data_IF_756987928704
#
_entry.id   IF_756987928704
#
_cell.length_a   1.000
_cell.length_b   1.000
_cell.length_c   1.000
_cell.angle_alpha   90.00
_cell.angle_beta   90.00
_cell.angle_gamma   90.00
#
_symmetry.space_group_name_H-M   'P 1'
#
loop_
_entity.id
_entity.type
_entity.pdbx_description
1 polymer ?
#
# COMPACT_ATOMS: atom_id res chain seq x y z
N UNK A 1 24.80 52.32 33.36
CA UNK A 1 23.29 52.19 32.58
C UNK A 1 24.06 51.79 31.29
N UNK A 2 23.81 50.61 30.70
CA UNK A 2 23.97 49.88 29.65
C UNK A 2 22.65 49.56 29.25
N UNK A 3 22.11 49.88 28.35
CA UNK A 3 20.74 49.62 28.18
C UNK A 3 20.68 47.79 26.54
N UNK A 4 20.27 47.25 27.42
CA UNK A 4 20.38 45.98 26.22
C UNK A 4 18.84 46.15 25.67
N UNK A 5 18.97 45.81 24.36
CA UNK A 5 18.02 46.16 23.22
C UNK A 5 17.88 44.25 23.49
N UNK A 6 16.14 44.14 23.35
CA UNK A 6 15.73 42.97 23.04
C UNK A 6 15.39 43.10 21.31
N UNK A 7 16.36 42.17 21.09
CA UNK A 7 15.87 42.19 19.00
C UNK A 7 14.70 40.64 19.58
N UNK A 8 13.54 41.00 19.24
CA UNK A 8 12.36 40.15 18.75
C UNK A 8 12.18 39.79 17.81
N UNK A 9 13.20 38.72 17.17
CA UNK A 9 12.99 38.04 15.52
C UNK A 9 11.42 37.80 15.83
N UNK A 10 10.24 37.92 15.14
CA UNK A 10 9.32 38.02 14.91
C UNK A 10 9.48 36.98 13.57
N UNK A 11 10.03 35.43 13.51
CA UNK A 11 9.60 34.74 12.58
C UNK A 11 8.58 34.88 11.96
N UNK A 12 8.12 35.14 10.70
CA UNK A 12 7.13 34.85 9.74
C UNK A 12 6.75 33.06 9.34
N UNK A 13 6.16 32.19 10.22
CA UNK A 13 5.88 31.52 9.86
C UNK A 13 5.18 31.28 8.12
N UNK A 14 6.03 30.87 7.48
CA UNK A 14 5.02 31.13 6.17
C UNK A 14 3.97 29.51 5.97
N UNK A 15 2.74 29.84 6.48
CA UNK A 15 1.71 28.62 6.19
C UNK A 15 1.86 28.26 4.47
N UNK A 16 2.27 27.14 3.96
CA UNK A 16 2.41 27.05 2.72
C UNK A 16 1.36 26.13 2.57
N UNK A 17 0.54 27.46 1.52
CA UNK A 17 -0.89 27.09 1.67
C UNK A 17 -0.69 25.98 0.43
N UNK A 18 -1.14 24.97 1.15
CA UNK A 18 -1.21 23.18 -0.11
C UNK A 18 -2.35 23.59 -0.95
N UNK A 19 -1.37 24.31 -2.38
CA UNK A 19 -2.49 23.74 -3.29
C UNK A 19 -2.27 22.53 -3.84
N UNK A 20 -3.31 21.88 -4.15
CA UNK A 20 -3.60 20.52 -5.04
C UNK A 20 -2.55 20.62 -5.96
N UNK A 21 -1.80 19.46 -6.34
CA UNK A 21 -1.07 19.69 -7.34
C UNK A 21 -1.43 19.66 -8.59
N UNK A 22 -1.28 20.66 -9.58
CA UNK A 22 -1.99 20.50 -10.76
C UNK A 22 -1.22 19.99 -11.72
N UNK A 23 -1.62 18.74 -12.70
CA UNK A 23 -1.28 18.26 -13.83
C UNK A 23 -1.26 19.01 -14.82
N UNK A 24 -0.74 19.06 -16.25
CA UNK A 24 -1.04 19.85 -17.00
C UNK A 24 -1.55 19.80 -17.50
N UNK A 25 -2.82 20.98 -18.39
CA UNK A 25 -3.93 20.54 -18.99
C UNK A 25 -3.84 19.06 -20.28
N UNK A 26 -3.08 19.75 -21.18
CA UNK A 26 -2.18 19.16 -22.56
C UNK A 26 -2.97 17.73 -21.89
N UNK A 27 -1.90 17.56 -20.93
CA UNK A 27 -1.36 15.91 -20.45
C UNK A 27 -3.12 15.20 -19.86
N UNK A 28 -3.67 15.99 -18.93
CA UNK A 28 -4.45 15.41 -18.79
C UNK A 28 -5.98 15.04 -20.52
N UNK A 29 -6.00 15.83 -21.10
CA UNK A 29 -6.82 15.63 -22.08
C UNK A 29 -6.09 14.49 -23.03
N UNK A 30 -4.54 14.41 -23.06
CA UNK A 30 -4.04 13.75 -24.68
C UNK A 30 -3.46 12.49 -24.28
N UNK A 31 -3.20 12.31 -22.60
CA UNK A 31 -2.00 11.61 -22.56
C UNK A 31 -2.65 10.70 -21.04
N UNK A 32 -3.24 11.12 -20.70
CA UNK A 32 -4.19 10.34 -19.22
C UNK A 32 -5.01 9.16 -19.49
N UNK A 33 -6.09 9.33 -20.20
CA UNK A 33 -6.81 8.77 -21.00
C UNK A 33 -5.84 7.18 -21.30
N UNK A 34 -4.71 7.27 -21.89
CA UNK A 34 -3.65 6.14 -22.25
C UNK A 34 -2.87 5.30 -20.77
N UNK A 35 -3.02 6.29 -19.67
CA UNK A 35 -2.18 5.62 -18.68
C UNK A 35 -3.80 5.37 -17.93
N UNK A 36 -4.45 5.75 -17.76
CA UNK A 36 -5.59 4.71 -17.30
C UNK A 36 -5.94 3.64 -17.75
N UNK A 37 -6.07 3.48 -19.27
CA UNK A 37 -5.89 2.21 -19.85
C UNK A 37 -4.84 1.12 -19.71
N UNK A 38 -3.28 1.75 -19.46
CA UNK A 38 -2.52 0.55 -18.79
C UNK A 38 -2.55 0.22 -17.53
N UNK A 39 -3.20 1.62 -16.39
CA UNK A 39 -3.75 1.00 -15.38
C UNK A 39 -4.80 0.07 -15.04
N UNK A 40 -5.55 0.05 -15.94
CA UNK A 40 -6.72 -0.84 -16.53
C UNK A 40 -6.06 -2.64 -16.29
N UNK A 41 -5.23 -2.41 -17.49
CA UNK A 41 -4.78 -3.69 -17.97
C UNK A 41 -3.48 -4.11 -16.46
N UNK A 42 -3.19 -3.54 -15.74
CA UNK A 42 -2.97 -4.08 -14.40
C UNK A 42 -3.54 -4.70 -13.40
N UNK A 43 -4.70 -3.58 -13.24
CA UNK A 43 -5.23 -3.74 -12.32
C UNK A 43 -6.80 -5.34 -12.81
N UNK A 44 -6.26 -5.59 -13.93
CA UNK A 44 -7.25 -6.91 -14.77
C UNK A 44 -6.74 -8.21 -14.25
N UNK A 45 -5.71 -7.45 -14.02
CA UNK A 45 -4.50 -9.03 -13.50
C UNK A 45 -4.77 -9.66 -11.90
N UNK A 46 -5.18 -8.57 -11.71
CA UNK A 46 -5.26 -8.33 -9.44
C UNK A 46 -5.68 -9.56 -9.25
N UNK A 47 -5.03 -10.72 -9.15
CA UNK A 47 -5.15 -11.98 -8.81
C UNK A 47 -5.97 -12.13 -7.79
N UNK A 48 -6.16 -11.53 -6.90
CA UNK A 48 -6.78 -12.09 -5.33
C UNK A 48 -8.35 -11.60 -5.02
N UNK A 49 -8.56 -10.63 -6.65
CA UNK A 49 -9.94 -10.18 -6.82
C UNK A 49 -10.40 -10.85 -7.62
N UNK A 50 -10.83 -12.07 -7.12
CA UNK A 50 -11.80 -13.30 -7.71
C UNK A 50 -12.94 -13.61 -7.69
N UNK A 51 -13.21 -14.02 -6.38
CA UNK A 51 -14.88 -14.09 -6.05
C UNK A 51 -14.82 -13.18 -4.71
N UNK A 52 -15.97 -12.36 -5.05
CA UNK A 52 -16.22 -11.24 -4.45
C UNK A 52 -17.18 -11.83 -3.15
N UNK A 53 -16.86 -11.95 -2.04
CA UNK A 53 -17.72 -12.38 -0.94
C UNK A 53 -18.93 -11.49 -0.07
N UNK A 54 -18.23 -10.40 0.06
CA UNK A 54 -19.11 -9.33 0.54
C UNK A 54 -18.05 -7.56 0.31
N UNK A 55 -19.25 -6.73 0.92
CA UNK A 55 -18.18 -5.51 0.72
C UNK A 55 -18.76 -5.30 2.26
N UNK A 56 -18.03 -4.00 2.66
CA UNK A 56 -18.81 -3.53 3.95
C UNK A 56 -17.60 -2.31 4.18
N UNK A 57 -18.41 -0.89 4.56
CA UNK A 57 -17.61 0.10 5.30
C UNK A 57 -17.80 -0.05 6.72
N UNK A 58 -17.55 -0.93 7.65
CA UNK A 58 -17.71 -0.90 9.15
C UNK A 58 -16.40 -1.84 9.21
N UNK A 59 -15.48 -2.49 8.62
CA UNK A 59 -14.31 -2.74 9.00
C UNK A 59 -13.75 -2.11 9.88
N UNK A 60 -13.47 -2.74 11.09
CA UNK A 60 -12.45 -1.57 12.11
C UNK A 60 -11.16 -1.01 11.87
N UNK A 61 -10.96 0.26 12.02
CA UNK A 61 -10.08 1.13 11.49
C UNK A 61 -10.29 1.20 9.70
N UNK A 62 -11.03 0.51 8.90
CA UNK A 62 -11.19 1.25 7.45
C UNK A 62 -12.66 1.62 7.87
N UNK A 63 -13.38 2.18 8.86
CA UNK A 63 -14.52 2.83 8.58
C UNK A 63 -14.79 3.57 7.18
N UNK A 64 -16.13 3.67 7.17
CA UNK A 64 -16.40 4.68 5.74
C UNK A 64 -16.00 4.49 4.47
N UNK A 65 -14.69 3.15 4.24
CA UNK A 65 -13.97 2.81 3.22
C UNK A 65 -14.86 1.71 2.45
N UNK A 66 -15.43 1.23 0.72
CA UNK A 66 -15.57 0.29 0.80
C UNK A 66 -14.64 -1.25 0.48
N UNK A 67 -14.41 -1.67 1.47
CA UNK A 67 -13.66 -2.15 1.33
C UNK A 67 -14.37 -3.75 1.43
N UNK A 68 -13.43 -4.81 0.20
CA UNK A 68 -14.59 -5.71 -0.27
C UNK A 68 -13.54 -6.90 0.21
N UNK A 69 -14.37 -8.25 0.94
CA UNK A 69 -13.90 -9.55 1.12
C UNK A 69 -13.86 -10.09 -0.11
N UNK A 70 -12.80 -10.91 -0.75
CA UNK A 70 -12.54 -11.60 -1.67
C UNK A 70 -12.06 -13.26 -0.75
N UNK A 71 -12.33 -13.88 -1.91
CA UNK A 71 -11.62 -15.56 -1.98
C UNK A 71 -11.06 -16.09 -3.21
N UNK A 72 -10.33 -16.44 -3.28
CA UNK A 72 -9.51 -16.36 -4.38
C UNK A 72 -8.56 -18.07 -4.26
N UNK A 73 -8.08 -18.28 -5.39
CA UNK A 73 -7.35 -19.91 -6.00
C UNK A 73 -6.05 -19.06 -6.10
N UNK A 74 -4.32 -19.68 -5.71
CA UNK A 74 -3.37 -19.74 -6.54
C UNK A 74 -2.58 -20.90 -6.27
N UNK A 75 -1.56 -20.86 -7.19
CA UNK A 75 -0.56 -22.08 -6.74
C UNK A 75 -1.21 -23.87 -6.81
N UNK A 76 -0.81 -24.65 -6.24
CA UNK A 76 -1.04 -25.74 -6.14
C UNK A 76 -0.49 -26.79 -4.45
N UNK A 77 -1.62 -27.35 -3.58
CA UNK A 77 -0.82 -27.30 -2.60
C UNK A 77 -0.30 -28.72 -2.56
N UNK A 78 1.04 -28.81 -1.98
CA UNK A 78 2.27 -29.67 -2.27
C UNK A 78 1.88 -31.26 -1.73
N UNK A 79 0.45 -31.53 -1.21
CA UNK A 79 -0.09 -32.59 -0.71
C UNK A 79 -1.02 -33.23 -1.46
N UNK A 80 -2.02 -32.40 -1.61
CA UNK A 80 -3.10 -32.53 -2.07
C UNK A 80 -3.12 -32.22 -4.33
N UNK A 81 -2.49 -31.57 -4.56
CA UNK A 81 -2.42 -31.24 -5.93
C UNK A 81 -3.19 -29.89 -5.95
N UNK A 82 -4.65 -29.79 -5.24
CA UNK A 82 -5.31 -28.82 -5.06
C UNK A 82 -5.25 -27.57 -5.09
N UNK A 83 -5.83 -26.57 -5.39
CA UNK A 83 -5.50 -25.26 -5.39
C UNK A 83 -5.23 -24.39 -4.36
N UNK A 84 -4.09 -23.28 -3.77
CA UNK A 84 -4.04 -23.22 -2.40
C UNK A 84 -5.72 -21.86 -2.42
N UNK A 85 -5.99 -21.87 -1.88
CA UNK A 85 -7.25 -21.02 -1.35
C UNK A 85 -7.07 -19.68 -0.29
N UNK A 86 -7.09 -18.72 -0.58
CA UNK A 86 -6.42 -17.54 0.33
C UNK A 86 -8.37 -16.64 0.12
N UNK A 87 -7.94 -15.60 1.72
CA UNK A 87 -9.40 -14.73 1.69
C UNK A 87 -8.21 -13.43 2.06
N UNK A 88 -9.01 -12.44 1.76
CA UNK A 88 -8.66 -11.21 2.34
C UNK A 88 -9.48 -9.73 1.73
N UNK A 89 -9.50 -9.08 2.85
CA UNK A 89 -10.05 -7.78 2.33
C UNK A 89 -9.09 -7.17 1.90
N UNK A 90 -9.68 -5.99 0.42
CA UNK A 90 -9.06 -5.34 -0.51
C UNK A 90 -9.51 -4.15 -0.53
N UNK A 91 -8.96 -3.20 -0.91
CA UNK A 91 -8.98 -1.94 -1.22
C UNK A 91 -8.55 -1.23 -2.11
N UNK A 92 -8.63 -1.72 -2.99
CA UNK A 92 -8.17 -1.35 -4.68
C UNK A 92 -8.44 -0.47 -5.17
N UNK A 93 -7.17 0.73 -5.53
CA UNK A 93 -8.71 1.75 -6.67
C UNK A 93 -8.39 1.71 -8.02
N UNK A 94 -9.70 2.57 -8.70
CA UNK A 94 -9.78 1.87 -9.62
C UNK A 94 -8.80 2.91 -10.33
N UNK A 95 -8.81 2.29 -11.68
CA UNK A 95 -8.03 2.77 -13.15
C UNK A 95 -7.59 4.15 -13.02
N UNK A 96 -8.57 4.62 -12.85
CA UNK A 96 -8.48 6.28 -13.05
C UNK A 96 -7.58 6.78 -11.44
N UNK A 97 -7.94 6.02 -10.80
CA UNK A 97 -7.32 6.60 -9.39
C UNK A 97 -6.30 6.49 -9.40
N UNK A 98 -5.61 5.06 -9.75
CA UNK A 98 -4.11 4.87 -10.11
C UNK A 98 -3.45 5.39 -10.56
N UNK A 99 -4.06 5.80 -12.03
CA UNK A 99 -3.21 6.67 -12.94
C UNK A 99 -3.44 8.07 -12.51
N UNK A 100 -4.45 8.46 -11.75
CA UNK A 100 -4.06 10.11 -10.78
C UNK A 100 -2.83 10.04 -9.78
N UNK A 101 -2.52 8.96 -9.00
CA UNK A 101 -1.60 8.96 -8.05
C UNK A 101 -0.01 8.32 -8.97
N UNK A 102 -0.09 8.06 -9.73
CA UNK A 102 0.88 8.13 -10.41
C UNK A 102 1.47 9.01 -11.32
N UNK A 103 0.95 9.29 -11.92
CA UNK A 103 0.96 10.90 -12.65
C UNK A 103 1.47 12.22 -11.85
N UNK A 104 0.59 12.23 -10.47
CA UNK A 104 1.08 13.47 -9.68
C UNK A 104 2.44 12.90 -8.54
N UNK A 105 2.49 11.74 -8.74
CA UNK A 105 3.47 11.39 -8.13
C UNK A 105 4.67 11.29 -8.95
N UNK A 106 4.95 11.30 -10.67
CA UNK A 106 5.79 11.29 -11.30
C UNK A 106 5.74 12.75 -11.33
N UNK A 107 4.87 13.69 -11.96
CA UNK A 107 4.72 15.06 -11.43
C UNK A 107 5.35 15.83 -10.46
N UNK A 108 5.17 15.67 -9.07
CA UNK A 108 6.05 15.91 -7.93
C UNK A 108 7.25 15.39 -7.48
N UNK A 109 7.83 14.77 -8.17
CA UNK A 109 9.32 13.74 -7.49
C UNK A 109 10.17 14.25 -9.22
N UNK A 110 9.45 14.33 -10.11
CA UNK A 110 10.39 14.71 -11.42
C UNK A 110 9.94 16.07 -12.26
N UNK A 111 8.85 16.64 -11.91
CA UNK A 111 8.48 17.85 -12.68
C UNK A 111 8.08 17.26 -13.98
N UNK A 112 7.92 16.00 -14.18
CA UNK A 112 7.46 15.81 -15.46
C UNK A 112 6.48 14.48 -15.62
N UNK A 113 5.49 14.29 -16.27
CA UNK A 113 4.74 12.79 -16.67
C UNK A 113 5.22 12.54 -17.93
N UNK A 114 6.89 12.42 -18.31
CA UNK A 114 7.03 11.96 -19.59
C UNK A 114 6.50 10.01 -18.91
N UNK A 115 6.35 9.69 -20.43
CA UNK A 115 6.08 8.13 -20.73
C UNK A 115 7.30 7.30 -19.75
N UNK A 116 8.83 7.57 -19.82
CA UNK A 116 9.80 7.35 -19.17
C UNK A 116 9.59 6.99 -17.65
N UNK A 117 8.70 7.84 -16.72
CA UNK A 117 8.40 8.26 -15.44
C UNK A 117 7.31 7.77 -15.19
N UNK A 118 6.37 7.55 -15.77
CA UNK A 118 4.56 6.82 -15.47
C UNK A 118 4.87 5.28 -15.82
N UNK A 119 5.56 5.33 -16.36
CA UNK A 119 5.34 3.87 -17.13
C UNK A 119 6.31 2.68 -16.26
N UNK A 120 7.71 3.19 -15.93
CA UNK A 120 8.73 2.45 -15.08
C UNK A 120 7.58 2.88 -13.63
N UNK A 121 6.98 3.79 -13.10
CA UNK A 121 6.16 3.53 -12.11
C UNK A 121 5.54 2.56 -11.89
N UNK A 122 4.59 2.29 -13.21
CA UNK A 122 3.25 1.66 -13.40
C UNK A 122 3.84 0.49 -13.07
N UNK A 123 5.18 0.06 -14.19
CA UNK A 123 5.96 -1.08 -14.01
C UNK A 123 6.20 -1.57 -12.86
N UNK A 124 6.85 -0.92 -11.73
CA UNK A 124 7.13 -1.45 -10.98
C UNK A 124 6.03 -1.79 -9.52
N UNK A 125 4.70 -0.95 -9.99
CA UNK A 125 3.44 -1.09 -9.00
C UNK A 125 2.99 -2.59 -9.81
N UNK A 126 3.14 -2.73 -10.80
CA UNK A 126 2.35 -4.04 -11.40
C UNK A 126 3.49 -5.17 -10.71
N UNK A 127 4.57 -5.30 -10.45
CA UNK A 127 5.34 -6.25 -9.57
C UNK A 127 4.66 -5.78 -8.21
N UNK A 128 4.16 -5.53 -7.49
CA UNK A 128 3.74 -5.34 -6.12
C UNK A 128 2.08 -5.47 -5.90
N UNK A 129 2.22 -6.85 -6.64
CA UNK A 129 0.63 -7.69 -6.28
C UNK A 129 -0.21 -7.34 -7.78
N UNK A 130 0.29 -6.26 -8.65
CA UNK A 130 -0.27 -5.88 -9.54
C UNK A 130 -1.70 -4.58 -8.78
N UNK A 131 -0.92 -3.87 -8.14
CA UNK A 131 -2.02 -2.47 -7.50
C UNK A 131 -2.84 -2.95 -6.72
N UNK A 132 -2.79 -4.71 -6.09
CA UNK A 132 -3.80 -4.43 -4.46
C UNK A 132 -3.20 -4.06 -3.46
N UNK A 133 -4.00 -3.78 -2.87
CA UNK A 133 -4.09 -3.50 -1.51
C UNK A 133 -4.79 -4.07 -0.50
N UNK A 134 -3.84 -5.04 -0.01
CA UNK A 134 -4.68 -6.08 1.03
C UNK A 134 -4.67 -4.98 2.49
N UNK A 135 -6.17 -5.44 2.83
CA UNK A 135 -6.45 -4.61 3.81
C UNK A 135 -6.26 -5.45 5.54
N UNK A 136 -6.33 -6.66 5.08
CA UNK A 136 -6.62 -7.69 6.12
C UNK A 136 -6.69 -8.88 5.43
N UNK A 137 -5.78 -10.00 6.23
CA UNK A 137 -6.40 -11.50 5.41
C UNK A 137 -4.71 -11.94 4.75
N UNK A 138 -4.70 -13.01 4.38
CA UNK A 138 -3.98 -13.94 3.61
C UNK A 138 -3.43 -14.09 2.27
N UNK A 139 -2.29 -13.28 2.10
CA UNK A 139 -1.82 -13.51 0.88
C UNK A 139 -0.94 -14.40 0.03
N UNK A 140 -1.01 -15.36 -0.94
CA UNK A 140 -0.09 -16.49 -1.52
C UNK A 140 0.76 -15.23 -2.42
N UNK A 141 2.03 -15.81 -2.19
CA UNK A 141 2.93 -15.05 -2.97
C UNK A 141 4.34 -16.24 -3.42
N UNK A 142 4.90 -16.33 -4.61
CA UNK A 142 5.89 -16.89 -4.93
C UNK A 142 7.11 -16.10 -5.06
N UNK A 143 7.54 -15.86 -4.06
CA UNK A 143 8.38 -15.25 -3.63
C UNK A 143 9.93 -15.60 -3.69
N UNK A 144 9.88 -16.88 -3.62
CA UNK A 144 11.56 -17.37 -3.50
C UNK A 144 11.29 -19.06 -5.25
N UNK A 145 10.25 -19.02 -5.14
CA UNK A 145 10.06 -20.13 -6.86
C UNK A 145 8.79 -19.95 -7.45
N UNK A 146 9.15 -19.84 -8.42
CA UNK A 146 7.03 -20.16 -8.91
C UNK A 146 6.34 -21.15 -9.28
N UNK A 147 6.96 -22.43 -7.99
CA UNK A 147 6.31 -23.71 -8.30
C UNK A 147 5.71 -23.62 -6.36
N UNK A 148 6.06 -22.63 -5.93
CA UNK A 148 5.44 -22.30 -4.45
C UNK A 148 4.96 -21.20 -3.98
N UNK A 149 4.22 -21.12 -3.52
CA UNK A 149 3.19 -20.24 -2.89
C UNK A 149 3.01 -19.75 -1.71
N UNK A 150 3.80 -19.03 -1.02
CA UNK A 150 4.02 -19.10 0.66
C UNK A 150 2.68 -18.10 0.97
N UNK A 151 2.45 -18.44 1.93
CA UNK A 151 1.12 -17.74 2.29
C UNK A 151 1.75 -16.17 3.89
N UNK A 152 1.35 -15.46 3.02
CA UNK A 152 1.58 -14.06 4.17
C UNK A 152 0.63 -13.05 4.63
N UNK A 153 0.38 -12.98 6.36
CA UNK A 153 -0.82 -12.49 6.63
C UNK A 153 -0.73 -10.53 6.14
N UNK A 154 -1.22 -10.43 5.50
CA UNK A 154 -1.40 -8.67 5.49
C UNK A 154 -2.58 -8.70 6.74
N UNK A 155 -2.33 -6.94 7.01
CA UNK A 155 -2.90 -6.00 7.58
C UNK A 155 -2.41 -4.50 7.46
N UNK A 156 -3.17 -3.71 7.21
CA UNK A 156 -3.20 -2.26 6.52
C UNK A 156 -2.04 -2.19 5.58
N UNK A 157 -1.85 -2.75 4.60
CA UNK A 157 -0.93 -3.05 3.13
C UNK A 157 0.66 -3.31 3.48
N UNK A 158 0.25 -4.04 4.80
CA UNK A 158 1.76 -4.54 5.37
C UNK A 158 1.78 -5.51 6.27
N UNK A 159 2.30 -7.09 5.27
CA UNK A 159 2.82 -7.77 5.96
C UNK A 159 2.91 -7.91 7.42
N UNK A 160 2.59 -9.04 8.27
CA UNK A 160 2.63 -8.96 9.76
C UNK A 160 2.78 -10.56 10.12
N UNK A 161 3.41 -10.57 10.86
CA UNK A 161 3.88 -11.84 12.05
C UNK A 161 2.78 -12.28 13.16
N UNK A 162 1.80 -12.98 13.06
CA UNK A 162 1.38 -13.33 14.21
C UNK A 162 2.03 -13.74 15.44
N UNK A 163 1.67 -13.80 16.80
CA UNK A 163 2.03 -14.43 18.22
C UNK A 163 1.65 -15.78 17.96
N UNK A 164 0.68 -16.77 17.78
CA UNK A 164 0.21 -17.55 18.17
C UNK A 164 0.61 -18.22 16.79
N UNK A 165 2.23 -18.96 17.04
CA UNK A 165 2.61 -19.96 16.77
C UNK A 165 1.24 -21.01 15.79
N UNK A 166 0.47 -21.27 16.54
CA UNK A 166 -0.65 -22.74 15.99
C UNK A 166 -1.49 -22.15 14.94
N UNK A 167 -1.52 -20.69 14.68
CA UNK A 167 -2.29 -20.14 13.33
C UNK A 167 -0.73 -20.29 12.44
N UNK A 168 0.04 -20.37 12.21
CA UNK A 168 1.02 -20.73 11.01
C UNK A 168 0.57 -22.05 10.09
N UNK A 169 -0.09 -22.02 8.97
CA UNK A 169 -0.13 -23.28 8.37
C UNK A 169 0.86 -23.86 8.34
N UNK A 170 1.16 -25.21 8.80
CA UNK A 170 2.57 -26.31 8.79
C UNK A 170 2.61 -26.41 7.07
N UNK A 171 1.87 -26.78 6.08
CA UNK A 171 1.62 -27.11 4.92
C UNK A 171 1.79 -26.33 3.70
N UNK A 172 1.90 -24.91 4.75
CA UNK A 172 1.42 -23.50 4.24
C UNK A 172 0.39 -23.51 3.05
N UNK A 173 -0.56 -24.38 3.69
CA UNK A 173 -1.63 -23.85 3.22
C UNK A 173 -2.83 -23.89 4.21
N UNK A 174 -3.29 -22.78 4.03
CA UNK A 174 -3.99 -22.09 5.07
C UNK A 174 -5.64 -22.97 5.31
N UNK A 175 -5.81 -24.00 6.93
CA UNK A 175 -7.20 -24.03 6.99
C UNK A 175 -8.29 -23.50 7.17
N UNK A 176 -9.71 -23.37 6.84
CA UNK A 176 -10.28 -22.75 7.64
C UNK A 176 -10.53 -22.05 8.50
N UNK A 177 -10.03 -22.24 9.28
CA UNK A 177 -9.85 -21.90 11.14
C UNK A 177 -8.85 -20.83 10.73
N UNK A 178 -7.97 -20.64 10.15
CA UNK A 178 -6.56 -19.85 10.09
C UNK A 178 -7.07 -18.71 9.31
N UNK A 179 -7.78 -19.12 8.12
CA UNK A 179 -8.46 -17.90 7.09
C UNK A 179 -9.14 -17.30 7.71
N UNK A 180 -10.49 -17.46 8.48
CA UNK A 180 -11.19 -17.32 9.48
C UNK A 180 -11.04 -16.41 10.98
N UNK A 181 -9.39 -16.50 11.16
CA UNK A 181 -8.59 -16.14 12.23
C UNK A 181 -8.23 -14.58 11.31
N UNK A 182 -7.90 -15.08 10.36
CA UNK A 182 -6.66 -13.80 9.85
C UNK A 182 -7.72 -12.77 9.70
N UNK A 183 -8.80 -12.82 9.21
CA UNK A 183 -10.01 -11.88 8.69
C UNK A 183 -10.09 -11.11 9.82
N UNK A 184 -10.22 -11.33 11.14
CA UNK A 184 -10.36 -11.05 12.42
C UNK A 184 -9.48 -10.02 13.21
N UNK A 185 -7.88 -10.53 12.70
CA UNK A 185 -6.61 -10.03 13.32
C UNK A 185 -6.73 -8.86 13.61
N UNK A 186 -6.21 -8.39 15.13
CA UNK A 186 -6.12 -7.40 15.84
C UNK A 186 -4.93 -6.81 15.99
N UNK A 187 -4.02 -5.45 16.74
CA UNK A 187 -2.58 -5.76 16.54
C UNK A 187 -2.78 -6.32 17.95
N UNK A 188 -3.12 -6.88 18.63
CA UNK A 188 -3.05 -7.84 20.29
C UNK A 188 -2.64 -9.06 19.44
N UNK A 189 -3.31 -9.74 18.34
CA UNK A 189 -2.72 -10.85 17.72
C UNK A 189 -1.17 -11.04 16.99
N UNK A 190 -0.28 -9.46 16.55
CA UNK A 190 1.00 -9.50 16.63
C UNK A 190 2.34 -8.78 17.21
N UNK A 191 3.12 -9.95 16.37
CA UNK A 191 4.39 -9.08 17.32
C UNK A 191 4.33 -8.07 17.06
N UNK A 192 5.37 -7.40 17.93
CA UNK A 192 5.90 -5.59 17.86
C UNK A 192 6.44 -5.51 16.15
N UNK A 193 6.64 -6.22 15.42
CA UNK A 193 7.35 -5.88 14.05
C UNK A 193 6.27 -6.43 13.12
N UNK A 194 6.49 -5.37 11.86
CA UNK A 194 6.28 -6.04 10.42
C UNK A 194 6.97 -6.11 9.31
N UNK A 195 6.65 -6.59 8.67
CA UNK A 195 7.20 -6.55 6.97
C UNK A 195 7.71 -5.11 6.35
N UNK A 196 8.63 -5.14 5.80
CA UNK A 196 9.07 -4.02 5.17
C UNK A 196 8.50 -3.21 4.52
N UNK A 197 7.88 -3.75 3.31
CA UNK A 197 7.26 -3.09 2.32
C UNK A 197 5.63 -2.63 2.87
N UNK A 198 5.10 -1.51 2.04
CA UNK A 198 4.12 -0.83 2.15
C UNK A 198 3.47 -1.07 0.83
N UNK A 199 2.40 -1.65 0.44
CA UNK A 199 1.80 -1.62 -0.85
C UNK A 199 1.16 -0.25 -0.48
N UNK A 200 0.77 0.24 -2.00
CA UNK A 200 1.03 0.14 -3.22
C UNK A 200 2.45 -0.30 -4.21
N UNK A 201 3.08 0.75 -3.46
CA UNK A 201 4.34 0.71 -4.52
C UNK A 201 5.90 0.04 -3.64
N UNK A 202 5.46 -0.64 -2.73
CA UNK A 202 6.15 -1.14 -2.16
C UNK A 202 7.17 -0.05 -1.25
N UNK A 203 6.96 1.33 -0.77
CA UNK A 203 7.48 2.01 -0.15
C UNK A 203 7.88 1.67 2.02
N UNK A 204 9.59 2.08 1.93
CA UNK A 204 9.92 1.93 2.96
C UNK A 204 9.38 2.73 3.52
N UNK A 205 9.69 2.34 5.11
CA UNK A 205 9.95 3.39 6.34
C UNK A 205 11.38 4.40 5.80
N UNK A 206 12.22 4.11 5.64
CA UNK A 206 13.55 4.78 4.76
C UNK A 206 12.91 5.64 4.37
N UNK A 207 11.99 5.52 3.07
CA UNK A 207 11.44 6.17 2.37
C UNK A 207 10.40 7.81 2.74
N UNK A 208 9.86 7.09 3.56
CA UNK A 208 8.96 7.90 4.32
C UNK A 208 9.61 8.90 5.13
N UNK A 209 10.79 8.31 6.33
CA UNK A 209 11.46 9.16 6.39
C UNK A 209 12.32 10.29 6.35
N UNK A 210 12.61 9.83 4.72
CA UNK A 210 13.71 11.03 4.17
C UNK A 210 12.95 11.77 3.62
N UNK A 211 11.41 11.48 3.27
CA UNK A 211 10.96 12.65 2.51
C UNK A 211 9.80 13.29 3.77
N UNK A 212 10.03 12.93 4.83
CA UNK A 212 9.49 14.27 5.93
C UNK A 212 8.73 13.60 6.68
N UNK A 213 8.68 12.22 6.76
CA UNK A 213 8.12 11.43 8.16
C UNK A 213 8.47 11.82 9.30
N UNK A 214 7.41 11.91 9.77
CA UNK A 214 7.48 12.48 11.46
C UNK A 214 7.28 11.08 12.68
N UNK A 215 6.32 10.44 12.32
CA UNK A 215 5.91 9.43 12.75
C UNK A 215 6.96 7.82 13.41
N UNK A 216 7.72 7.65 14.49
CA UNK A 216 8.73 6.44 15.11
C UNK A 216 7.88 5.66 14.60
N UNK A 217 8.25 5.39 13.33
CA UNK A 217 8.22 3.96 12.60
C UNK A 217 9.06 3.10 12.55
N UNK A 218 10.24 3.30 13.15
CA UNK A 218 11.58 2.50 13.51
C UNK A 218 12.14 2.17 11.92
N UNK A 219 12.98 1.57 11.62
CA UNK A 219 13.89 1.35 10.55
C UNK A 219 14.51 0.18 9.85
N UNK A 220 14.93 -0.61 9.23
CA UNK A 220 15.23 -1.82 8.74
C UNK A 220 15.67 -2.76 9.26
N UNK A 221 16.31 -2.26 10.61
CA UNK A 221 16.82 -3.13 11.66
C UNK A 221 15.57 -2.99 12.88
N UNK A 222 14.72 -2.33 12.75
CA UNK A 222 13.88 -2.05 14.20
C UNK A 222 12.56 -1.71 13.30
N UNK A 223 12.06 -2.79 13.10
CA UNK A 223 10.75 -2.50 11.69
C UNK A 223 8.89 -2.54 13.07
N UNK A 224 8.93 -0.97 13.33
CA UNK A 224 8.02 -1.48 14.40
C UNK A 224 6.70 -1.59 13.48
N UNK A 225 5.77 -1.55 14.64
CA UNK A 225 4.09 -1.81 14.20
C UNK A 225 3.54 -0.39 13.57
N UNK A 226 3.97 0.16 14.41
CA UNK A 226 3.41 1.77 14.23
C UNK A 226 3.34 1.78 12.96
N UNK A 227 4.38 0.91 12.05
CA UNK A 227 4.39 1.72 10.71
C UNK A 227 2.72 1.00 9.83
N UNK A 228 1.77 0.31 10.56
CA UNK A 228 0.53 0.18 9.77
C UNK A 228 -0.53 0.85 10.14
N UNK A 229 -0.05 1.58 11.18
CA UNK A 229 -0.66 2.82 11.37
C UNK A 229 -0.74 3.75 10.45
N UNK A 230 0.65 4.32 10.04
CA UNK A 230 0.75 5.41 8.89
C UNK A 230 0.96 4.76 7.78
N UNK A 231 0.51 3.70 7.37
CA UNK A 231 0.45 3.28 6.01
C UNK A 231 -1.05 3.16 5.85
N UNK A 232 -1.75 2.80 6.87
CA UNK A 232 -3.31 3.10 7.00
C UNK A 232 -3.73 4.45 6.47
N UNK A 233 -3.17 5.17 7.45
CA UNK A 233 -3.69 6.74 7.56
C UNK A 233 -3.16 7.47 6.17
N UNK A 234 -2.18 7.26 5.36
CA UNK A 234 -1.52 8.17 4.36
C UNK A 234 -2.66 7.18 3.14
N UNK A 235 -2.62 5.51 3.09
CA UNK A 235 -3.57 5.09 2.27
C UNK A 235 -4.91 5.51 2.24
N UNK A 236 -5.68 5.67 3.15
CA UNK A 236 -6.90 6.34 3.45
C UNK A 236 -7.18 8.40 2.98
N UNK A 237 -6.47 8.51 2.96
CA UNK A 237 -5.96 10.20 2.75
C UNK A 237 -5.81 10.26 1.35
N UNK A 238 -5.03 9.62 0.36
CA UNK A 238 -4.74 9.41 -1.01
C UNK A 238 -6.40 8.92 -1.12
N UNK A 239 -7.01 8.06 -0.87
CA UNK A 239 -8.44 7.82 -1.35
C UNK A 239 -9.38 8.88 -1.89
N UNK A 240 -9.44 10.00 -1.32
CA UNK A 240 -9.64 11.36 -1.45
C UNK A 240 -9.56 12.24 -2.29
N UNK A 241 -8.08 11.64 -2.55
CA UNK A 241 -7.16 12.56 -2.93
C UNK A 241 -6.69 12.45 -4.19
N UNK A 242 -6.05 13.06 -5.18
CA UNK A 242 -5.43 13.14 -6.75
C UNK A 242 -3.58 12.13 -6.22
N UNK A 243 -3.68 12.63 -5.12
CA UNK A 243 -2.39 12.39 -4.22
C UNK A 243 -1.99 11.02 -3.51
N UNK A 244 -0.87 10.28 -3.61
CA UNK A 244 -0.66 8.92 -2.80
C UNK A 244 0.35 9.18 -2.09
N UNK A 245 0.85 9.26 -0.98
CA UNK A 245 1.79 9.81 -0.18
C UNK A 245 2.96 8.54 -0.37
N UNK A 246 2.53 7.76 -0.10
CA UNK A 246 3.54 6.01 -0.38
C UNK A 246 3.84 5.96 -1.69
N UNK A 247 3.27 6.35 -2.60
CA UNK A 247 3.89 6.29 -4.06
C UNK A 247 4.56 7.49 -4.54
N UNK A 248 4.73 8.92 -3.48
CA UNK A 248 4.93 10.09 -3.94
C UNK A 248 6.88 9.90 -2.91
N UNK A 249 6.55 9.15 -2.27
CA UNK A 249 7.89 8.99 -1.40
C UNK A 249 8.50 8.09 -1.96
N UNK A 250 8.19 7.05 -2.41
CA UNK A 250 8.95 6.15 -3.24
C UNK A 250 9.32 6.43 -4.63
N UNK A 251 8.72 7.34 -5.00
CA UNK A 251 8.61 8.34 -6.77
C UNK A 251 10.24 9.04 -6.71
N UNK A 252 10.19 9.75 -5.38
CA UNK A 252 11.06 10.97 -5.46
C UNK A 252 12.26 10.09 -4.90
N UNK A 253 12.79 8.98 -4.56
CA UNK A 253 14.10 8.12 -4.00
C UNK A 253 14.08 6.98 -5.33
N UNK A 254 13.20 6.61 -6.22
CA UNK A 254 13.65 5.59 -6.83
C UNK A 254 13.44 6.19 -8.32
N UNK A 255 12.65 7.33 -8.89
CA UNK A 255 12.39 7.51 -10.00
C UNK A 255 13.67 8.60 -10.67
#
# INVERSE_FOLDING_TARGET
MKKIFLFIATGFLMMAASGQVKLPAAYLKDSFPVLVSHCKAVLDKAYMAQKLIATTDTLPGWEGFPVKLYQYKTGNDLYTGQPKTGMVYLLNPSPQKLALWIATACWIAKGSVAGRYTDSLLAWINRQSNAQFPVKGVVYEDQYTNDFQEPYVFKDGVTVYVKDSTMFPKDKTCTPEQLAFYLRLTNDDLKPQTGQYARIASTRREDYIANGGTEAVGDAGNRKIKWLDVVRDLYKKAWNSDENELIIFWAKDHL
#
